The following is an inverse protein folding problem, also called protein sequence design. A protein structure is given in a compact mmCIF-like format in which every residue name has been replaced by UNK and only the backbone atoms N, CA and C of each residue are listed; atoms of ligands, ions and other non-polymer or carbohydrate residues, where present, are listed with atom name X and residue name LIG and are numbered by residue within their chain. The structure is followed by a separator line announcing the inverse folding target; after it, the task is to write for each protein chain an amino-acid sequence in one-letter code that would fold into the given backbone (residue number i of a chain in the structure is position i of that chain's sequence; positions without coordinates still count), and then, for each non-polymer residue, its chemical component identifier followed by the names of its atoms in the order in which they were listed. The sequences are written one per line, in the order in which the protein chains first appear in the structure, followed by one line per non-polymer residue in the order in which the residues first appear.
data_IF_145654019004
#
_entry.id   IF_145654019004
#
_cell.length_a   1.000
_cell.length_b   1.000
_cell.length_c   1.000
_cell.angle_alpha   90.00
_cell.angle_beta   90.00
_cell.angle_gamma   90.00
#
_symmetry.space_group_name_H-M   'P 1'
#
loop_
_entity.id
_entity.type
_entity.pdbx_description
1 polymer ?
#
# COMPACT_ATOMS: atom_id res chain seq x y z
N UNK A 1 56.27 14.71 -39.18
CA UNK A 1 55.42 14.30 -38.10
C UNK A 1 54.97 14.91 -37.49
N UNK A 2 54.01 16.42 -37.52
CA UNK A 2 54.04 17.63 -37.05
C UNK A 2 53.21 17.49 -35.45
N UNK A 3 54.03 18.07 -34.70
CA UNK A 3 53.32 18.63 -32.94
C UNK A 3 52.00 19.06 -33.17
N UNK A 4 51.21 19.23 -33.91
CA UNK A 4 49.94 19.95 -34.13
C UNK A 4 49.44 18.68 -34.12
N UNK A 5 49.71 17.26 -34.23
CA UNK A 5 48.97 15.97 -34.51
C UNK A 5 48.89 15.70 -33.53
N UNK A 6 49.86 15.45 -32.54
CA UNK A 6 49.97 14.99 -31.35
C UNK A 6 49.38 15.68 -30.08
N UNK A 7 49.13 17.18 -30.23
CA UNK A 7 48.06 17.52 -29.17
C UNK A 7 47.01 17.27 -29.79
N UNK A 8 46.73 17.41 -30.79
CA UNK A 8 45.42 16.86 -31.29
C UNK A 8 44.60 15.38 -30.65
N UNK A 9 45.52 14.57 -30.73
CA UNK A 9 45.39 13.06 -30.30
C UNK A 9 45.21 12.77 -29.25
N UNK A 10 46.05 13.79 -27.96
CA UNK A 10 46.04 13.97 -26.55
C UNK A 10 45.33 14.77 -26.23
N UNK A 11 44.06 15.21 -26.91
CA UNK A 11 43.11 16.04 -26.71
C UNK A 11 41.67 15.27 -26.90
N UNK A 12 41.90 14.37 -27.94
CA UNK A 12 40.62 13.76 -27.79
C UNK A 12 40.53 12.75 -27.11
N UNK A 13 41.85 11.87 -26.42
CA UNK A 13 42.09 10.62 -25.25
C UNK A 13 41.66 11.44 -24.05
N UNK A 14 42.10 12.81 -23.73
CA UNK A 14 41.28 13.35 -22.13
C UNK A 14 39.81 13.23 -22.33
N UNK A 15 38.77 13.66 -23.34
CA UNK A 15 37.97 13.77 -23.58
C UNK A 15 37.36 12.46 -23.77
N UNK A 16 37.94 11.18 -24.01
CA UNK A 16 37.56 9.99 -23.97
C UNK A 16 36.84 9.37 -22.46
N UNK A 17 38.34 9.59 -21.22
CA UNK A 17 38.35 9.17 -20.51
C UNK A 17 37.69 9.77 -19.39
N UNK A 18 36.65 10.69 -19.51
CA UNK A 18 35.74 11.67 -18.55
C UNK A 18 34.83 11.35 -18.94
N UNK A 19 33.89 10.16 -19.72
CA UNK A 19 32.40 9.32 -19.13
C UNK A 19 32.70 8.42 -17.92
N UNK A 20 33.03 9.58 -16.70
CA UNK A 20 32.36 9.13 -15.32
C UNK A 20 31.38 8.17 -15.59
N UNK A 21 30.87 6.94 -15.79
CA UNK A 21 29.54 6.89 -15.65
C UNK A 21 29.59 6.93 -14.19
N UNK A 22 28.38 8.08 -14.20
CA UNK A 22 27.85 7.86 -13.25
C UNK A 22 26.62 6.65 -13.33
N UNK A 23 26.68 5.46 -12.88
CA UNK A 23 26.48 4.62 -12.42
C UNK A 23 25.72 4.96 -11.48
N UNK A 24 24.34 5.10 -10.98
CA UNK A 24 23.48 5.39 -10.34
C UNK A 24 23.87 4.32 -9.58
N UNK A 25 24.63 4.05 -8.48
CA UNK A 25 24.13 3.27 -6.93
C UNK A 25 23.51 2.55 -6.84
N UNK A 26 22.85 1.82 -7.69
CA UNK A 26 21.07 1.51 -7.28
C UNK A 26 21.17 0.47 -6.01
N UNK A 27 21.24 1.06 -4.77
CA UNK A 27 21.22 0.25 -3.24
C UNK A 27 19.81 -0.51 -3.35
N UNK A 28 20.16 -2.15 -3.53
CA UNK A 28 18.78 -3.02 -3.90
C UNK A 28 18.66 -2.85 -2.57
N UNK A 29 16.91 -2.55 -2.33
CA UNK A 29 16.24 -2.96 -1.02
C UNK A 29 16.85 -3.87 -0.22
N UNK A 30 16.90 -3.92 1.06
CA UNK A 30 17.38 -4.93 2.05
C UNK A 30 16.46 -5.16 3.05
N UNK A 31 16.21 -6.12 3.97
CA UNK A 31 15.63 -5.96 5.34
C UNK A 31 16.67 -5.88 6.37
N UNK A 32 17.86 -5.61 6.46
CA UNK A 32 19.12 -4.82 7.23
C UNK A 32 19.67 -3.76 6.76
N UNK A 33 18.85 -2.99 6.07
CA UNK A 33 19.11 -1.39 5.41
C UNK A 33 19.58 -0.42 7.33
N UNK A 34 19.11 -0.60 7.62
CA UNK A 34 18.96 0.29 9.04
C UNK A 34 19.66 -0.38 9.94
N UNK A 35 20.56 -1.66 10.37
CA UNK A 35 20.51 -2.18 10.89
C UNK A 35 21.95 -1.73 11.68
N UNK A 36 22.76 -0.69 10.79
CA UNK A 36 24.17 0.08 11.19
C UNK A 36 23.79 1.15 11.39
N UNK A 37 23.03 1.53 10.74
CA UNK A 37 22.92 3.35 10.98
C UNK A 37 21.79 3.96 11.73
N UNK A 38 20.51 3.00 12.18
CA UNK A 38 19.54 3.22 13.22
C UNK A 38 18.64 1.92 13.54
N UNK A 39 19.63 1.15 14.52
CA UNK A 39 19.43 -0.17 14.94
C UNK A 39 18.15 0.11 15.53
N UNK A 40 17.50 1.01 16.13
CA UNK A 40 16.07 1.17 16.89
C UNK A 40 15.21 1.71 16.46
N UNK A 41 14.92 1.85 14.97
CA UNK A 41 14.18 2.48 13.80
C UNK A 41 13.25 1.41 14.04
N UNK A 42 13.23 0.08 13.57
CA UNK A 42 12.13 -1.10 13.29
C UNK A 42 11.36 -1.40 14.75
N UNK A 43 12.09 -1.52 15.49
CA UNK A 43 11.38 -1.19 17.15
C UNK A 43 10.90 -0.21 17.54
N UNK A 44 11.16 0.90 17.35
CA UNK A 44 10.38 2.08 17.36
C UNK A 44 8.67 2.55 16.27
N UNK A 45 9.25 1.90 15.41
CA UNK A 45 7.78 1.92 14.35
C UNK A 45 6.88 0.67 14.64
N UNK A 46 7.06 -0.41 15.21
CA UNK A 46 6.50 -1.35 15.78
C UNK A 46 5.60 -0.87 17.33
N UNK A 47 6.66 -0.36 17.84
CA UNK A 47 5.83 0.07 19.50
C UNK A 47 4.93 1.04 19.00
N UNK A 48 4.86 2.65 17.70
CA UNK A 48 4.04 3.40 17.94
C UNK A 48 2.64 3.19 16.89
N UNK A 49 3.32 2.28 16.09
CA UNK A 49 1.92 1.14 15.60
C UNK A 49 1.26 0.28 16.27
N UNK A 50 1.54 -0.89 17.26
CA UNK A 50 0.82 -1.03 18.50
C UNK A 50 -0.04 -0.14 19.52
N UNK A 51 0.84 0.77 19.80
CA UNK A 51 0.01 1.51 20.79
C UNK A 51 -0.98 2.47 19.93
N UNK A 52 -0.96 2.50 19.05
CA UNK A 52 -1.98 3.59 17.81
C UNK A 52 -3.18 2.51 17.79
N UNK A 53 -2.78 0.83 17.27
CA UNK A 53 -3.99 -0.19 17.29
C UNK A 53 -4.31 -0.49 18.76
N UNK A 54 -3.84 -0.39 19.59
CA UNK A 54 -4.32 -0.76 21.13
C UNK A 54 -5.78 0.43 21.50
N UNK A 55 -5.36 1.59 21.15
CA UNK A 55 -5.86 2.72 20.98
C UNK A 55 -7.79 2.72 19.77
N UNK A 56 -7.15 2.98 18.82
CA UNK A 56 -7.77 1.98 17.67
C UNK A 56 -7.91 0.79 17.12
N UNK A 57 -8.35 -0.21 17.31
CA UNK A 57 -8.08 -1.61 16.14
C UNK A 57 -8.52 -1.06 14.89
N UNK A 58 -9.18 -0.18 14.48
CA UNK A 58 -9.37 -0.49 12.84
C UNK A 58 -7.95 0.93 12.45
N UNK A 59 -7.37 0.84 13.36
CA UNK A 59 -5.86 1.81 12.64
C UNK A 59 -4.99 0.98 12.12
N UNK A 60 -4.88 -0.56 12.32
CA UNK A 60 -3.87 -1.24 11.50
C UNK A 60 -4.69 -1.59 10.30
N UNK A 61 -6.09 -1.61 10.21
CA UNK A 61 -6.17 -1.82 8.50
C UNK A 61 -5.88 -0.56 7.92
N UNK A 62 -6.23 0.61 8.32
CA UNK A 62 -5.87 2.26 8.14
C UNK A 62 -4.80 2.34 7.38
N UNK A 63 -3.58 2.03 8.16
CA UNK A 63 -2.18 1.74 7.95
C UNK A 63 -1.72 0.81 6.84
N UNK A 64 -2.26 -0.44 6.76
CA UNK A 64 -2.48 -1.32 5.87
C UNK A 64 -2.44 -0.73 4.58
N UNK A 65 -4.07 -0.52 4.46
CA UNK A 65 -4.55 0.53 2.84
C UNK A 65 -3.75 1.46 2.85
N UNK A 66 -3.23 2.54 3.44
CA UNK A 66 -1.88 3.67 3.29
C UNK A 66 -0.99 3.48 2.42
N UNK A 67 -0.22 2.01 2.73
CA UNK A 67 1.09 1.50 1.85
C UNK A 67 0.36 0.95 0.56
N UNK A 68 -0.91 -0.03 0.70
CA UNK A 68 -1.10 -0.25 -0.69
C UNK A 68 -1.38 1.08 -1.71
N UNK A 69 -2.15 2.12 -1.27
CA UNK A 69 -2.46 3.56 -2.43
C UNK A 69 -1.28 3.94 -2.44
N UNK A 70 -0.13 4.07 -1.57
CA UNK A 70 1.04 4.74 -2.04
C UNK A 70 1.77 3.84 -2.94
N UNK A 71 1.85 2.15 -2.87
CA UNK A 71 2.57 1.71 -4.09
C UNK A 71 1.90 1.78 -5.54
N UNK A 72 0.14 1.99 -5.57
CA UNK A 72 -0.12 1.93 -6.55
C UNK A 72 -0.16 3.17 -7.43
N UNK A 73 -0.09 4.43 -6.31
CA UNK A 73 0.54 5.77 -7.60
C UNK A 73 2.22 6.10 -7.22
N UNK A 74 2.41 5.97 -8.61
CA UNK A 74 3.98 5.86 -8.97
C UNK A 74 5.06 5.11 -8.28
N UNK A 75 4.18 3.94 -7.22
CA UNK A 75 5.31 3.37 -6.99
C UNK A 75 5.13 3.32 -5.31
N UNK A 76 6.37 2.83 -4.41
CA UNK A 76 6.21 3.10 -2.71
C UNK A 76 7.03 4.25 -2.89
N UNK A 77 6.75 5.41 -2.74
CA UNK A 77 7.38 6.58 -2.58
C UNK A 77 7.09 7.51 -1.40
N UNK A 78 6.21 7.22 -0.83
CA UNK A 78 5.41 7.99 0.04
C UNK A 78 4.54 9.60 -0.40
N UNK A 79 4.43 9.36 -1.63
CA UNK A 79 3.84 10.70 -1.90
C UNK A 79 2.42 10.72 -1.98
N UNK A 80 1.71 9.98 -1.20
CA UNK A 80 0.24 9.90 -0.94
C UNK A 80 0.42 10.98 0.74
N UNK A 81 1.72 10.55 1.18
CA UNK A 81 1.76 11.75 2.26
C UNK A 81 1.85 12.80 2.69
N UNK A 82 1.87 13.40 1.17
CA UNK A 82 2.36 14.97 0.96
C UNK A 82 1.00 15.64 0.97
N UNK A 83 1.08 16.79 1.51
CA UNK A 83 -0.04 17.57 2.23
C UNK A 83 -0.02 18.71 0.97
N UNK A 84 -1.73 19.17 0.20
CA UNK A 84 -1.74 20.25 -0.92
C UNK A 84 -0.79 21.31 -0.53
N UNK A 85 0.06 21.56 -1.64
CA UNK A 85 0.72 23.15 -1.68
C UNK A 85 0.68 23.84 -3.05
N UNK A 86 0.58 25.03 -3.55
CA UNK A 86 0.89 25.94 -4.77
C UNK A 86 1.49 25.18 -5.96
N UNK A 87 2.21 23.95 -5.69
CA UNK A 87 2.85 22.72 -6.52
C UNK A 87 2.77 21.33 -6.62
N UNK A 88 2.19 21.19 -5.33
CA UNK A 88 1.88 20.09 -5.04
C UNK A 88 0.36 19.59 -5.34
N UNK A 89 -0.31 18.71 -6.17
CA UNK A 89 -1.68 18.55 -6.16
C UNK A 89 -2.20 16.82 -4.92
N UNK A 90 -2.04 16.73 -4.04
CA UNK A 90 -2.48 16.26 -3.02
C UNK A 90 -3.22 14.92 -3.37
N UNK A 91 -2.67 13.81 -3.36
CA UNK A 91 -3.13 12.50 -3.62
C UNK A 91 -4.20 12.43 -2.23
N UNK A 92 -4.30 13.02 -1.02
CA UNK A 92 -5.31 12.78 -0.01
C UNK A 92 -6.78 13.74 -0.80
N UNK A 93 -6.79 13.87 -1.58
CA UNK A 93 -8.11 14.78 -2.50
C UNK A 93 -8.12 14.05 -3.68
N UNK A 94 -7.33 12.99 -3.63
CA UNK A 94 -8.02 12.08 -4.79
C UNK A 94 -9.52 11.16 -4.34
N UNK A 95 -10.30 10.52 -5.79
CA UNK A 95 -11.45 10.35 -5.30
C UNK A 95 -11.61 8.78 -4.02
N UNK A 96 -10.51 8.18 -4.27
CA UNK A 96 -10.36 6.53 -3.49
C UNK A 96 -9.64 7.09 -1.88
N UNK A 97 -9.32 8.55 -2.00
CA UNK A 97 -8.54 9.06 -0.15
C UNK A 97 -9.23 9.84 0.09
N UNK A 98 -9.95 10.80 -0.35
CA UNK A 98 -10.48 11.97 -0.44
C UNK A 98 -11.97 11.39 0.93
N UNK A 99 -11.91 11.85 2.05
CA UNK A 99 -12.33 11.29 3.20
C UNK A 99 -12.68 9.60 3.83
N UNK A 100 -11.41 9.02 2.96
CA UNK A 100 -11.07 7.61 3.10
C UNK A 100 -10.36 7.23 3.85
N UNK A 101 -8.64 7.41 3.55
CA UNK A 101 -7.64 7.21 3.75
C UNK A 101 -7.53 7.76 5.23
N UNK A 102 -6.56 7.70 5.97
CA UNK A 102 -6.90 7.43 7.38
C UNK A 102 -5.48 7.40 8.25
N UNK A 103 -5.29 7.82 9.10
CA UNK A 103 -3.56 7.47 10.24
C UNK A 103 -2.69 8.22 9.79
N UNK A 104 -2.22 9.26 8.58
CA UNK A 104 -1.42 10.03 8.50
C UNK A 104 -1.01 10.45 10.08
N UNK A 105 -1.65 11.19 11.14
CA UNK A 105 -1.29 11.31 12.22
C UNK A 105 -0.12 10.33 12.61
N UNK A 106 -0.51 9.12 12.78
CA UNK A 106 0.44 7.94 13.53
C UNK A 106 2.00 8.17 12.23
N UNK A 107 1.26 8.00 11.06
CA UNK A 107 2.61 8.29 10.34
C UNK A 107 3.40 9.26 10.95
N UNK A 108 3.26 10.27 11.23
CA UNK A 108 3.58 11.69 11.73
C UNK A 108 4.46 11.46 13.00
N UNK A 109 3.65 11.25 14.51
CA UNK A 109 4.19 10.19 15.23
C UNK A 109 5.25 9.63 15.36
N UNK A 110 5.15 8.06 14.28
CA UNK A 110 6.07 7.48 13.75
C UNK A 110 7.48 8.01 13.17
N UNK A 111 7.22 9.02 12.68
CA UNK A 111 8.49 9.84 11.71
C UNK A 111 9.07 10.53 12.57
N UNK A 112 8.20 11.11 13.49
CA UNK A 112 9.03 11.89 14.42
C UNK A 112 10.07 11.37 15.78
N UNK A 113 8.97 10.17 16.16
CA UNK A 113 9.66 9.43 17.22
C UNK A 113 10.95 8.48 16.91
N UNK A 114 11.13 8.30 15.56
CA UNK A 114 11.83 7.76 14.30
C UNK A 114 13.68 8.51 14.61
N UNK A 115 13.14 9.46 14.14
CA UNK A 115 14.13 10.53 13.95
C UNK A 115 14.96 11.24 15.01
N UNK A 116 14.09 11.09 15.90
CA UNK A 116 14.67 11.37 17.51
C UNK A 116 15.86 10.08 17.55
N UNK A 117 15.37 8.94 17.57
CA UNK A 117 15.89 7.80 18.42
C UNK A 117 17.36 7.70 17.31
N UNK A 118 16.99 8.07 16.05
CA UNK A 118 17.97 8.22 15.12
C UNK A 118 19.08 9.23 15.29
N UNK A 119 18.58 10.13 16.33
CA UNK A 119 19.12 11.88 16.13
C UNK A 119 19.41 12.46 14.87
N UNK A 120 18.80 12.06 13.78
CA UNK A 120 18.99 12.66 12.30
C UNK A 120 17.90 11.92 11.74
N UNK A 121 16.82 12.78 10.76
CA UNK A 121 16.31 11.87 9.45
C UNK A 121 17.33 10.96 8.50
N UNK A 122 17.13 9.77 9.32
CA UNK A 122 17.33 8.65 8.07
C UNK A 122 16.29 7.77 7.64
N UNK A 123 15.42 7.28 8.23
CA UNK A 123 14.25 6.48 7.62
C UNK A 123 13.53 7.12 6.91
N UNK A 124 13.19 7.22 5.83
CA UNK A 124 12.36 7.53 4.87
C UNK A 124 11.01 7.61 5.26
N UNK A 125 10.01 7.86 4.88
CA UNK A 125 8.84 7.89 4.87
C UNK A 125 7.80 6.97 4.44
N UNK A 126 8.43 6.32 3.30
CA UNK A 126 8.09 5.01 2.82
C UNK A 126 8.81 4.28 2.76
N UNK A 127 9.69 3.71 3.93
CA UNK A 127 9.78 2.70 4.38
C UNK A 127 8.83 2.94 5.30
N UNK A 128 8.73 3.75 6.24
CA UNK A 128 7.85 4.16 7.50
C UNK A 128 6.73 3.14 7.47
N UNK A 129 5.68 3.67 6.06
CA UNK A 129 4.44 3.02 4.76
C UNK A 129 4.69 1.21 5.25
N UNK A 130 5.44 1.12 4.50
CA UNK A 130 6.31 -0.08 4.46
C UNK A 130 6.10 -0.87 5.34
N UNK A 131 7.12 -0.64 6.74
CA UNK A 131 7.03 -1.09 8.14
C UNK A 131 5.61 -1.25 8.78
N UNK A 132 5.12 0.13 8.93
CA UNK A 132 3.83 0.23 9.71
C UNK A 132 2.77 -0.83 8.94
N UNK A 133 2.24 -1.15 7.57
CA UNK A 133 1.69 -2.16 7.10
C UNK A 133 2.14 -3.43 7.70
N UNK A 134 3.08 -3.94 7.72
CA UNK A 134 3.55 -5.29 8.36
C UNK A 134 3.44 -5.24 9.74
N UNK A 135 3.33 -4.22 10.67
CA UNK A 135 3.83 -4.35 11.59
C UNK A 135 2.00 -4.55 12.25
N UNK A 136 1.11 -3.56 11.68
CA UNK A 136 -0.04 -3.39 11.62
C UNK A 136 -0.90 -5.03 11.29
N UNK A 137 -0.34 -5.56 10.06
CA UNK A 137 -1.22 -6.88 9.73
C UNK A 137 -0.52 -7.90 11.36
N UNK A 138 0.55 -8.07 11.73
CA UNK A 138 0.86 -9.06 12.61
C UNK A 138 0.18 -8.38 14.19
N UNK A 139 0.08 -7.46 14.53
CA UNK A 139 -0.27 -7.03 15.36
C UNK A 139 -2.04 -7.01 15.52
N UNK A 140 -2.49 -7.66 14.32
CA UNK A 140 -4.13 -8.13 13.91
C UNK A 140 -3.61 -9.60 13.86
N UNK A 141 -2.79 -10.42 14.84
CA UNK A 141 -2.84 -11.62 14.52
C UNK A 141 -2.64 -12.23 13.09
N UNK A 142 -2.06 -11.96 12.06
CA UNK A 142 -1.82 -11.97 10.74
C UNK A 142 0.14 -12.67 10.45
N UNK A 143 0.08 -12.94 9.33
CA UNK A 143 1.66 -13.51 9.04
C UNK A 143 2.74 -12.37 9.36
N UNK A 144 4.12 -12.49 9.65
CA UNK A 144 4.87 -11.83 9.49
C UNK A 144 5.50 -11.79 7.96
N UNK A 145 6.64 -11.38 7.57
CA UNK A 145 7.68 -11.19 6.58
C UNK A 145 8.12 -9.99 7.16
N UNK A 146 10.08 -10.42 6.20
CA UNK A 146 10.70 -9.46 5.88
C UNK A 146 10.99 -8.18 5.33
N UNK A 147 10.48 -7.27 5.46
CA UNK A 147 10.51 -5.72 4.49
C UNK A 147 11.32 -5.35 4.31
N UNK A 148 11.58 -5.55 2.94
CA UNK A 148 12.61 -4.87 2.23
C UNK A 148 12.51 -2.99 2.50
N UNK A 149 13.53 -2.70 2.61
CA UNK A 149 14.50 -1.30 3.17
C UNK A 149 15.32 -0.24 1.98
N UNK A 150 15.16 0.79 2.38
CA UNK A 150 15.66 1.70 1.32
C UNK A 150 15.46 2.33 0.39
N UNK A 151 14.02 2.45 0.59
CA UNK A 151 13.14 3.40 -0.08
C UNK A 151 13.58 4.93 0.04
N UNK A 152 13.25 6.02 -1.31
CA UNK A 152 13.69 6.99 -0.66
C UNK A 152 12.21 7.78 -1.24
N UNK A 153 11.63 8.87 -0.40
CA UNK A 153 10.45 10.04 -0.50
C UNK A 153 10.55 10.71 -1.74
N UNK A 154 9.57 10.75 -2.38
CA UNK A 154 9.25 11.72 -3.54
C UNK A 154 8.95 12.78 -3.11
N UNK A 155 9.23 13.44 -4.19
CA UNK A 155 9.50 15.40 -4.28
C UNK A 155 7.79 15.59 -4.70
N UNK A 156 7.07 14.60 -5.34
CA UNK A 156 5.83 15.24 -6.28
C UNK A 156 4.75 14.03 -5.49
N UNK A 157 3.62 14.48 -6.15
CA UNK A 157 2.22 13.69 -5.74
C UNK A 157 1.51 14.07 -6.79
N UNK A 158 0.59 12.83 -6.78
CA UNK A 158 -0.23 12.78 -8.55
C UNK A 158 -1.97 12.58 -8.52
N UNK A 159 -2.33 13.46 -7.56
CA UNK A 159 -3.74 13.03 -7.60
C UNK A 159 -4.35 12.51 -8.83
N UNK A 160 -4.52 12.76 -10.24
CA UNK A 160 -4.65 12.30 -11.29
C UNK A 160 -4.13 10.75 -11.56
N UNK A 161 -2.82 10.67 -11.42
CA UNK A 161 -2.53 9.25 -11.01
C UNK A 161 -3.57 8.72 -10.18
N UNK A 162 -3.60 8.87 -8.88
CA UNK A 162 -4.08 8.22 -7.95
C UNK A 162 -5.56 7.78 -8.09
N UNK A 163 -6.33 9.11 -9.22
CA UNK A 163 -7.59 8.70 -9.07
C UNK A 163 -7.67 7.48 -10.66
N UNK A 164 -6.38 7.53 -11.70
CA UNK A 164 -6.34 6.54 -12.27
C UNK A 164 -6.19 4.61 -12.12
N UNK A 165 -5.06 4.79 -11.19
CA UNK A 165 -4.63 3.68 -10.93
C UNK A 165 -5.22 2.91 -9.43
N UNK A 166 -5.86 4.03 -8.17
CA UNK A 166 -5.95 3.13 -7.43
C UNK A 166 -7.46 2.45 -8.02
N UNK A 167 -7.76 0.77 -7.06
CA UNK A 167 -8.90 -0.05 -7.89
C UNK A 167 -10.04 0.47 -7.54
N UNK A 168 -11.43 1.24 -8.17
CA UNK A 168 -12.42 1.12 -7.61
C UNK A 168 -13.34 0.11 -7.14
N UNK A 169 -13.87 0.07 -5.97
CA UNK A 169 -14.62 -1.20 -4.91
C UNK A 169 -16.06 -1.78 -6.27
N UNK A 170 -15.97 -0.72 -7.27
CA UNK A 170 -17.69 -1.33 -8.64
C UNK A 170 -16.41 -2.11 -9.23
N UNK A 171 -15.15 -1.74 -9.66
CA UNK A 171 -14.67 -3.02 -11.21
C UNK A 171 -15.13 -4.22 -10.86
N UNK A 172 -15.35 -4.42 -12.27
CA UNK A 172 -15.68 -6.08 -12.31
C UNK A 172 -14.36 -6.90 -12.49
N UNK A 173 -14.12 -8.17 -12.41
CA UNK A 173 -12.61 -9.41 -12.07
C UNK A 173 -12.06 -9.17 -13.58
N UNK A 174 -12.17 -8.57 -14.76
CA UNK A 174 -11.31 -7.92 -16.04
C UNK A 174 -10.44 -6.76 -15.79
N UNK A 175 -11.69 -6.13 -15.02
CA UNK A 175 -10.61 -4.28 -14.83
C UNK A 175 -9.83 -4.52 -13.55
N UNK A 176 -10.11 -5.56 -12.60
CA UNK A 176 -9.37 -5.76 -11.59
C UNK A 176 -8.16 -6.44 -11.80
N UNK A 177 -7.88 -7.34 -12.93
CA UNK A 177 -6.95 -8.05 -13.13
C UNK A 177 -6.06 -6.95 -13.85
N UNK A 178 -6.68 -6.34 -14.73
CA UNK A 178 -6.03 -5.68 -15.88
C UNK A 178 -4.95 -4.13 -14.62
N UNK A 179 -5.93 -4.06 -14.19
CA UNK A 179 -5.41 -2.76 -12.88
C UNK A 179 -4.10 -3.37 -12.47
N UNK A 180 -4.27 -4.34 -12.04
CA UNK A 180 -3.14 -5.39 -10.56
C UNK A 180 -1.54 -5.18 -11.97
N UNK A 181 -1.91 -6.07 -12.85
CA UNK A 181 -1.02 -6.37 -14.10
C UNK A 181 -0.65 -4.94 -14.34
N UNK A 182 -1.29 -3.99 -14.53
CA UNK A 182 -0.90 -2.32 -14.50
C UNK A 182 0.55 -2.28 -13.74
N UNK A 183 0.46 -3.05 -12.83
CA UNK A 183 1.46 -2.47 -11.75
C UNK A 183 2.16 -3.78 -11.22
N UNK A 184 2.68 -4.51 -12.05
CA UNK A 184 3.45 -6.03 -12.02
C UNK A 184 3.05 -6.97 -11.42
N UNK A 185 1.53 -7.23 -10.64
CA UNK A 185 0.97 -7.97 -10.08
C UNK A 185 -0.18 -8.40 -10.72
N UNK A 186 0.59 -10.12 -10.34
CA UNK A 186 -0.74 -11.39 -10.79
C UNK A 186 -1.83 -11.35 -10.43
N UNK A 187 -2.47 -12.61 -10.80
CA UNK A 187 -3.87 -12.78 -10.90
C UNK A 187 -4.08 -13.06 -9.48
N UNK A 188 -2.64 -14.10 -8.98
CA UNK A 188 -2.67 -14.81 -7.61
C UNK A 188 -2.28 -13.66 -6.22
N UNK A 189 -2.26 -12.58 -6.63
CA UNK A 189 -1.60 -11.26 -6.10
C UNK A 189 -2.88 -10.24 -5.78
N UNK A 190 -3.31 -10.25 -6.54
CA UNK A 190 -5.06 -9.78 -6.61
C UNK A 190 -6.02 -10.64 -5.65
N UNK A 191 -6.09 -11.68 -5.80
CA UNK A 191 -6.81 -12.69 -5.04
C UNK A 191 -6.33 -12.13 -3.76
N UNK A 192 -5.28 -12.78 -3.42
CA UNK A 192 -4.69 -12.88 -1.86
C UNK A 192 -4.79 -11.09 -1.24
N UNK A 193 -3.98 -10.41 -2.36
CA UNK A 193 -4.29 -8.93 -1.78
C UNK A 193 -5.40 -8.27 -1.17
N UNK A 194 -6.47 -8.54 -1.86
CA UNK A 194 -8.12 -8.96 -1.27
C UNK A 194 -8.08 -9.27 0.11
N UNK A 195 -7.57 -10.13 0.35
CA UNK A 195 -7.43 -11.05 1.20
C UNK A 195 -7.44 -9.64 2.57
N UNK A 196 -6.71 -8.54 2.73
CA UNK A 196 -6.47 -7.69 3.50
C UNK A 196 -7.67 -7.02 4.04
N UNK A 197 -9.20 -6.94 2.98
CA UNK A 197 -10.27 -7.04 3.52
C UNK A 197 -11.24 -7.67 4.87
N UNK A 198 -10.25 -8.53 5.03
CA UNK A 198 -10.28 -9.10 6.48
C UNK A 198 -10.54 -8.04 7.62
N UNK A 199 -9.51 -7.39 7.06
CA UNK A 199 -9.53 -6.33 8.32
C UNK A 199 -10.39 -4.64 8.07
N UNK A 200 -11.04 -4.04 8.71
CA UNK A 200 -11.30 -2.78 9.02
C UNK A 200 -12.71 -2.62 8.44
N UNK A 201 -13.37 -1.25 7.88
CA UNK A 201 -14.56 -1.09 7.10
C UNK A 201 -14.37 -0.07 6.08
N UNK A 202 -15.92 -0.07 5.65
CA UNK A 202 -16.12 0.27 4.44
C UNK A 202 -17.16 1.28 4.66
N UNK A 203 -17.17 2.66 3.92
CA UNK A 203 -18.53 3.64 3.86
C UNK A 203 -19.17 3.10 2.79
N UNK A 204 -21.28 3.21 3.45
CA UNK A 204 -21.90 3.40 2.80
C UNK A 204 -22.26 3.52 1.03
N UNK A 205 -21.35 4.06 0.78
CA UNK A 205 -21.16 4.95 -0.66
C UNK A 205 -20.56 4.08 -1.43
N UNK A 206 -19.69 3.23 -0.86
CA UNK A 206 -18.85 1.92 -1.52
C UNK A 206 -19.19 0.68 -1.91
N UNK A 207 -20.44 0.74 -1.49
CA UNK A 207 -21.49 -0.68 -1.17
C UNK A 207 -22.73 -1.26 -1.55
N UNK A 208 -23.40 0.52 -1.73
CA UNK A 208 -24.87 0.65 -1.51
C UNK A 208 -25.32 0.32 -2.91
N UNK A 209 -24.95 0.62 -3.83
CA UNK A 209 -25.62 -0.49 -5.30
C UNK A 209 -25.80 -1.83 -5.13
N UNK A 210 -24.59 -2.04 -4.56
CA UNK A 210 -24.65 -4.18 -4.21
C UNK A 210 -25.43 -4.43 -3.90
N UNK A 211 -25.81 -3.61 -2.34
CA UNK A 211 -26.78 -4.16 -1.35
C UNK A 211 -28.55 -4.12 -2.03
N UNK A 212 -29.11 -3.23 -2.40
CA UNK A 212 -29.79 -2.76 -3.12
C UNK A 212 -30.06 -3.20 -5.00
N UNK A 213 -29.05 -3.49 -5.49
CA UNK A 213 -29.13 -3.40 -7.26
C UNK A 213 -28.57 -5.09 -7.07
N UNK A 214 -27.67 -5.80 -6.80
CA UNK A 214 -27.28 -7.10 -7.03
C UNK A 214 -27.70 -8.44 -6.70
N UNK A 215 -28.24 -9.60 -7.56
CA UNK A 215 -28.33 -10.55 -7.23
C UNK A 215 -27.50 -11.74 -6.46
N UNK A 216 -26.31 -11.54 -6.82
CA UNK A 216 -24.98 -12.45 -6.33
C UNK A 216 -24.73 -11.62 -4.87
N UNK A 217 -25.28 -11.84 -4.32
CA UNK A 217 -25.57 -11.33 -2.68
C UNK A 217 -26.09 -12.69 -1.88
N UNK A 218 -25.79 -12.98 -0.65
CA UNK A 218 -26.46 -13.72 0.27
C UNK A 218 -27.87 -12.40 0.79
N UNK A 219 -28.96 -12.75 0.80
CA UNK A 219 -30.17 -12.12 0.86
C UNK A 219 -30.44 -11.67 2.26
N UNK A 220 -30.21 -12.37 3.29
CA UNK A 220 -29.93 -11.91 4.73
C UNK A 220 -28.47 -11.23 5.05
N UNK A 221 -27.82 -11.58 4.59
CA UNK A 221 -26.61 -10.68 4.50
C UNK A 221 -26.91 -9.20 3.98
N UNK A 222 -27.84 -9.12 2.59
CA UNK A 222 -27.45 -7.81 2.06
C UNK A 222 -28.81 -6.92 2.58
N UNK A 223 -29.77 -8.08 3.65
CA UNK A 223 -30.59 -6.86 4.92
C UNK A 223 -30.04 -6.26 5.89
N UNK A 224 -29.07 -7.03 6.08
CA UNK A 224 -28.15 -6.32 7.67
C UNK A 224 -27.74 -5.28 7.29
N UNK A 225 -26.97 -5.81 5.87
CA UNK A 225 -25.62 -3.98 5.37
C UNK A 225 -27.24 -3.07 5.29
N UNK A 226 -28.25 -3.28 4.50
CA UNK A 226 -29.27 -2.58 4.53
C UNK A 226 -30.05 -1.40 5.65
N UNK A 227 -29.61 -2.70 7.05
CA UNK A 227 -30.29 -1.84 8.28
C UNK A 227 -28.85 -0.60 8.61
N UNK A 228 -27.66 -0.86 8.00
CA UNK A 228 -26.86 -0.25 8.47
C UNK A 228 -26.79 0.85 7.68
N UNK A 229 -27.02 0.56 6.48
CA UNK A 229 -26.84 1.52 4.90
C UNK A 229 -28.35 1.72 4.06
N UNK A 230 -28.88 2.54 4.66
CA UNK A 230 -30.31 3.61 3.80
C UNK A 230 -29.97 3.60 2.62
N UNK A 231 -30.64 3.20 1.73
CA UNK A 231 -31.13 3.51 0.00
C UNK A 231 -30.54 4.62 -0.58
N UNK A 232 -30.86 5.93 0.68
CA UNK A 232 -30.46 7.17 0.04
C UNK A 232 -29.78 7.79 1.32
N UNK A 233 -29.23 8.73 1.45
CA UNK A 233 -27.91 9.30 1.78
C UNK A 233 -26.95 8.43 3.57
N UNK A 234 -26.92 9.07 4.55
CA UNK A 234 -25.99 8.48 5.19
C UNK A 234 -24.64 7.40 4.64
N UNK A 235 -23.92 8.42 3.27
CA UNK A 235 -22.76 8.00 2.81
C UNK A 235 -21.68 7.33 3.54
N UNK A 236 -21.91 8.13 4.94
CA UNK A 236 -20.55 8.30 5.43
C UNK A 236 -20.42 6.35 6.65
N UNK A 237 -21.78 6.15 6.84
CA UNK A 237 -21.95 5.50 7.63
C UNK A 237 -20.74 3.85 7.26
N UNK A 238 -20.34 3.29 8.34
CA UNK A 238 -19.35 2.41 8.07
C UNK A 238 -19.83 0.62 8.35
N UNK A 239 -19.62 -0.01 7.39
CA UNK A 239 -19.91 -1.53 7.85
C UNK A 239 -18.61 -2.13 7.54
N UNK A 240 -18.43 -3.29 8.64
CA UNK A 240 -17.21 -4.00 8.65
C UNK A 240 -17.14 -4.73 7.02
N UNK A 241 -16.04 -4.68 6.63
CA UNK A 241 -15.68 -5.81 5.88
C UNK A 241 -15.58 -7.33 5.89
N UNK A 242 -15.61 -7.75 6.95
CA UNK A 242 -15.70 -8.67 7.87
C UNK A 242 -16.16 -9.10 9.08
N UNK A 243 -17.05 -10.40 9.57
CA UNK A 243 -17.43 -10.53 10.88
C UNK A 243 -16.46 -10.67 12.29
N UNK A 244 -14.89 -10.37 11.66
CA UNK A 244 -14.02 -10.06 12.71
C UNK A 244 -12.87 -9.13 12.22
N UNK A 245 -13.52 -7.60 11.76
CA UNK A 245 -12.64 -6.67 11.15
C UNK A 245 -11.45 -5.57 11.92
N UNK A 246 -11.43 -6.77 12.96
CA UNK A 246 -10.01 -6.21 13.62
C UNK A 246 -9.00 -7.70 14.23
N UNK A 247 -9.44 -8.81 13.37
CA UNK A 247 -8.54 -10.14 13.44
C UNK A 247 -8.29 -10.32 11.76
N UNK A 248 -6.76 -10.54 11.57
CA UNK A 248 -6.60 -11.10 10.19
C UNK A 248 -6.71 -12.21 9.97
N UNK A 249 -7.66 -13.40 9.33
CA UNK A 249 -7.94 -14.33 8.99
C UNK A 249 -8.73 -14.96 7.95
N UNK A 250 -9.12 -15.55 7.32
CA UNK A 250 -9.81 -16.14 6.19
C UNK A 250 -10.44 -15.98 6.08
N UNK A 251 -11.96 -15.31 7.06
CA UNK A 251 -13.43 -15.43 7.11
C UNK A 251 -13.31 -14.53 5.72
N UNK A 252 -12.93 -13.59 5.39
CA UNK A 252 -12.73 -13.02 3.79
C UNK A 252 -13.20 -13.69 2.99
N UNK A 253 -12.42 -14.61 2.76
CA UNK A 253 -12.64 -15.96 1.85
C UNK A 253 -13.72 -16.46 1.62
N UNK A 254 -13.91 -17.10 3.26
CA UNK A 254 -15.70 -17.41 4.01
C UNK A 254 -16.83 -16.38 3.26
N UNK A 255 -16.58 -15.47 3.29
CA UNK A 255 -17.87 -14.56 2.97
C UNK A 255 -18.00 -14.71 1.23
N UNK A 256 -16.65 -14.62 0.42
CA UNK A 256 -16.86 -14.44 -0.86
C UNK A 256 -17.67 -15.96 -0.74
N UNK A 257 -16.97 -17.45 -0.63
CA UNK A 257 -18.26 -18.21 -0.97
C UNK A 257 -19.54 -18.58 -0.55
N UNK A 258 -19.84 -17.53 0.74
CA UNK A 258 -20.81 -17.41 1.09
C UNK A 258 -21.70 -16.30 -0.02
N UNK A 259 -21.13 -15.73 -1.10
CA UNK A 259 -22.17 -14.77 -1.23
C UNK A 259 -22.19 -13.50 -0.71
N UNK A 260 -20.90 -13.20 0.78
CA UNK A 260 -21.29 -12.50 1.72
C UNK A 260 -19.74 -11.57 1.55
N UNK A 261 -19.62 -10.85 0.42
CA UNK A 261 -18.20 -10.23 0.06
C UNK A 261 -19.22 -8.53 0.14
N UNK A 262 -18.57 -7.83 0.83
CA UNK A 262 -19.28 -6.05 0.84
C UNK A 262 -19.08 -5.36 -0.01
N UNK A 263 -18.35 -5.54 -1.16
CA UNK A 263 -18.18 -4.28 -1.97
C UNK A 263 -18.45 -5.35 -3.53
N UNK A 264 -18.86 -4.61 -4.35
CA UNK A 264 -19.05 -5.70 -5.73
C UNK A 264 -17.57 -6.27 -5.85
N UNK A 265 -16.31 -5.14 -6.16
CA UNK A 265 -14.85 -5.88 -6.14
C UNK A 265 -15.16 -7.16 -5.52
N UNK A 266 -15.43 -7.43 -4.07
CA UNK A 266 -14.44 -8.74 -3.28
C UNK A 266 -16.11 -9.90 -3.80
N UNK A 267 -16.77 -9.66 -4.29
CA UNK A 267 -17.84 -10.74 -4.85
C UNK A 267 -17.38 -11.31 -6.40
N UNK A 268 -16.69 -10.19 -7.05
CA UNK A 268 -16.50 -10.35 -8.47
C UNK A 268 -15.17 -11.40 -8.46
N UNK A 269 -14.35 -12.17 -7.08
CA UNK A 269 -13.02 -12.57 -7.11
C UNK A 269 -13.81 -13.84 -7.25
N UNK A 270 -15.72 -14.25 -6.39
CA UNK A 270 -15.95 -15.34 -6.48
C UNK A 270 -17.19 -15.31 -7.47
N UNK A 271 -17.59 -15.31 -8.57
CA UNK A 271 -18.50 -15.41 -9.53
C UNK A 271 -18.46 -16.71 -10.36
N UNK A 272 -18.12 -17.45 -10.59
CA UNK A 272 -17.78 -18.60 -11.51
C UNK A 272 -16.71 -18.73 -12.50
N UNK A 273 -15.52 -17.30 -12.42
CA UNK A 273 -14.15 -17.59 -13.23
C UNK A 273 -13.21 -18.28 -12.57
N UNK A 274 -12.33 -17.41 -13.31
CA UNK A 274 -10.50 -17.82 -13.37
C UNK A 274 -10.14 -17.85 -11.98
N UNK A 275 -10.14 -16.55 -11.19
CA UNK A 275 -10.35 -16.73 -9.59
C UNK A 275 -10.74 -17.41 -8.44
N UNK A 276 -11.67 -18.38 -8.84
CA UNK A 276 -12.50 -19.00 -7.87
C UNK A 276 -11.85 -20.36 -6.68
N UNK A 277 -11.23 -20.58 -7.90
CA UNK A 277 -9.55 -21.84 -7.38
C UNK A 277 -8.99 -21.15 -6.27
N UNK A 278 -8.65 -20.17 -6.46
CA UNK A 278 -7.87 -19.59 -5.11
C UNK A 278 -8.55 -19.28 -4.12
N UNK A 279 -9.84 -18.58 -4.42
CA UNK A 279 -10.70 -18.26 -3.03
C UNK A 279 -11.23 -19.21 -2.71
N UNK A 280 -11.48 -20.61 -2.94
CA UNK A 280 -11.59 -22.18 -2.26
C UNK A 280 -10.30 -22.23 -1.39
N UNK A 281 -9.01 -22.06 -2.18
CA UNK A 281 -7.79 -22.51 -0.93
C UNK A 281 -7.33 -21.71 -0.40
N UNK A 282 -8.06 -20.26 -0.07
CA UNK A 282 -7.26 -19.51 0.99
C UNK A 282 -8.47 -19.48 1.99
N UNK A 283 -9.53 -20.07 1.48
CA UNK A 283 -10.98 -20.39 2.24
C UNK A 283 -10.80 -21.48 3.37
N UNK A 284 -9.93 -22.71 2.80
CA UNK A 284 -10.04 -24.26 2.81
C UNK A 284 -8.58 -23.91 4.28
N UNK A 285 -7.80 -22.93 3.96
CA UNK A 285 -6.21 -22.92 4.29
C UNK A 285 -5.82 -21.84 4.78
N UNK A 286 -6.07 -21.36 5.73
CA UNK A 286 -5.40 -19.94 6.57
C UNK A 286 -3.79 -19.72 6.27
N UNK A 287 -2.95 -21.06 6.70
CA UNK A 287 -1.55 -20.99 5.87
C UNK A 287 -1.33 -20.43 5.16
N UNK A 288 -1.80 -21.02 3.98
CA UNK A 288 -1.16 -20.92 2.85
C UNK A 288 -1.85 -19.24 2.92
N UNK A 289 -3.08 -18.76 2.67
CA UNK A 289 -3.45 -17.64 2.90
C UNK A 289 -2.65 -16.66 3.30
N UNK A 290 -2.18 -16.65 4.59
CA UNK A 290 -1.10 -15.84 5.20
C UNK A 290 0.46 -15.92 4.77
N UNK A 291 0.84 -16.96 4.15
CA UNK A 291 2.27 -17.50 3.76
C UNK A 291 2.22 -16.34 2.17
N UNK A 292 1.17 -16.89 1.67
CA UNK A 292 1.19 -15.95 0.00
C UNK A 292 1.08 -14.70 0.03
N UNK A 293 -0.28 -14.33 1.30
CA UNK A 293 0.11 -12.53 1.24
C UNK A 293 0.81 -11.80 1.98
N UNK A 294 2.19 -12.56 2.70
CA UNK A 294 3.04 -12.47 3.14
C UNK A 294 4.68 -11.84 1.59
N UNK A 295 4.14 -12.89 0.88
CA UNK A 295 4.81 -12.76 -0.57
C UNK A 295 4.45 -11.42 -1.34
N UNK A 296 3.07 -11.77 -1.76
CA UNK A 296 2.34 -10.65 -2.56
C UNK A 296 2.72 -8.66 -1.67
N UNK A 297 2.70 -8.83 -0.57
CA UNK A 297 2.86 -7.53 0.07
C UNK A 297 4.16 -7.31 -0.19
N UNK A 298 5.35 -8.10 -0.48
CA UNK A 298 6.78 -7.97 -0.64
C UNK A 298 6.62 -7.59 -2.24
N UNK A 299 5.79 -8.30 -2.84
CA UNK A 299 5.90 -7.83 -4.70
C UNK A 299 5.28 -6.46 -4.90
N UNK A 300 4.49 -6.00 -3.60
CA UNK A 300 3.84 -4.89 -4.14
C UNK A 300 4.54 -3.60 -3.34
N UNK A 301 5.41 -3.99 -1.96
CA UNK A 301 6.43 -3.06 -1.66
C UNK A 301 7.79 -2.58 -2.85
N UNK A 302 7.62 -3.12 -3.64
CA UNK A 302 9.29 -3.33 -4.79
C UNK A 302 8.42 -2.86 -6.07
N UNK A 303 7.06 -2.32 -5.96
CA UNK A 303 6.60 -1.47 -7.58
C UNK A 303 7.60 -0.28 -7.12
N UNK A 304 8.62 -0.13 -8.02
CA UNK A 304 9.09 1.47 -8.30
C UNK A 304 9.29 1.59 -7.59
N UNK A 305 10.43 1.43 -6.28
CA UNK A 305 11.07 2.15 -5.57
C UNK A 305 11.84 3.27 -6.19
N UNK A 306 12.01 4.43 -5.36
CA UNK A 306 13.21 5.47 -5.11
C UNK A 306 14.14 5.19 -4.47
N UNK A 307 15.27 4.91 -4.54
CA UNK A 307 16.81 4.44 -4.25
C UNK A 307 17.94 4.72 -4.76
N UNK A 308 18.64 5.03 -3.91
CA UNK A 308 20.18 5.38 -4.33
C UNK A 308 20.01 7.13 -3.87
N UNK A 309 20.29 7.94 -5.56
CA UNK A 309 20.23 9.00 -5.01
C UNK A 309 18.78 10.15 -5.77
N UNK A 310 17.72 9.09 -5.88
CA UNK A 310 16.74 9.38 -6.55
C UNK A 310 15.47 9.80 -5.31
N UNK A 311 14.80 10.77 -5.44
CA UNK A 311 14.08 11.53 -4.10
C UNK A 311 14.84 11.90 -2.84
N UNK A 312 14.00 11.65 -1.81
CA UNK A 312 14.73 12.56 -0.81
C UNK A 312 14.74 11.52 0.64
N UNK A 313 15.56 11.88 1.28
CA UNK A 313 14.90 11.37 3.10
C UNK A 313 14.03 12.83 3.76
N UNK A 314 12.68 12.41 3.52
CA UNK A 314 12.17 13.65 4.60
C UNK A 314 12.41 13.82 5.71
N UNK A 315 12.32 15.35 6.53
CA UNK A 315 12.10 15.36 7.69
C UNK A 315 10.76 15.50 8.18
N UNK A 316 9.34 15.49 7.40
CA UNK A 316 8.31 16.07 7.69
C UNK A 316 7.53 15.52 6.61
N UNK A 317 6.78 14.38 6.96
CA UNK A 317 6.76 12.96 5.74
C UNK A 317 5.31 13.92 4.92
N UNK A 318 4.39 15.21 5.76
CA UNK A 318 3.74 16.11 5.25
C UNK A 318 4.13 16.74 3.91
N UNK A 319 5.29 17.11 3.58
CA UNK A 319 6.07 17.96 2.49
C UNK A 319 7.71 17.42 2.10
N UNK A 320 8.03 18.27 1.11
CA UNK A 320 9.10 18.19 0.81
C UNK A 320 10.43 19.20 1.51
N UNK A 321 11.84 18.65 1.58
CA UNK A 321 12.45 19.39 2.02
C UNK A 321 12.86 20.64 2.11
#
# INVERSE_FOLDING_TARGET
MNIMNIMSFLSLFIFLTFSIVNASSDTPLSPSYYDRVCPNALPTIKRVVEEAIAKERRMGASLLRLHFHDCFVNGCDASILLDQTSTIDSEKNATANVNSARGFEVIDKIKFEVDEVCHRPIVSCADILTVAARDSVVALGGPSWDVELGRRDSITASRVVANANIPSPFMDLPALIENFENQGLDEDDLVVLSGAHTLGFAQCRTFRDRIYSQTNIDSAFAHHLQTICPQVGGDTRLAPLDPTPDSFDNKYFTNLVSKKGVLRSDQALFTGGETNEIVKEYNENQSKFSKDFAKSMIKMGNIKPLTGNRGEIRKDCKKVN
#
